data_IF_438183361540
#
_entry.id   IF_438183361540
#
_cell.length_a   1.000
_cell.length_b   1.000
_cell.length_c   1.000
_cell.angle_alpha   90.00
_cell.angle_beta   90.00
_cell.angle_gamma   90.00
#
_symmetry.space_group_name_H-M   'P 1'
#
loop_
_entity.id
_entity.type
_entity.pdbx_description
1 polymer ?
#
# COMPACT_ATOMS: atom_id res chain seq x y z
N UNK A 1 7.19 -46.80 29.08
CA UNK A 1 6.84 -46.01 29.14
C UNK A 1 7.30 -44.94 28.09
N UNK A 2 6.39 -44.89 26.85
CA UNK A 2 6.46 -44.06 25.99
C UNK A 2 6.32 -42.89 25.99
N UNK A 3 7.66 -42.03 25.48
CA UNK A 3 7.75 -40.43 25.82
C UNK A 3 7.19 -40.02 23.98
N UNK A 4 5.94 -39.24 24.26
CA UNK A 4 6.15 -38.68 22.67
C UNK A 4 6.78 -37.89 22.29
N UNK A 5 6.33 -38.43 21.23
CA UNK A 5 7.53 -37.45 19.75
C UNK A 5 7.72 -36.43 19.98
N UNK A 6 6.81 -35.33 20.82
CA UNK A 6 6.26 -33.55 20.94
C UNK A 6 7.02 -33.54 22.35
N UNK A 7 7.21 -33.95 23.13
CA UNK A 7 7.91 -34.18 23.91
C UNK A 7 9.46 -34.40 24.09
N UNK A 8 9.86 -34.77 23.32
CA UNK A 8 11.46 -35.24 23.18
C UNK A 8 12.03 -33.83 21.99
N UNK A 9 11.28 -33.28 20.74
CA UNK A 9 11.08 -32.43 20.18
C UNK A 9 11.38 -30.85 21.38
N UNK A 10 10.94 -30.69 21.56
CA UNK A 10 10.60 -29.50 23.29
C UNK A 10 11.74 -29.56 23.66
N UNK A 11 11.98 -30.74 24.27
CA UNK A 11 13.63 -31.16 25.26
C UNK A 11 14.53 -30.91 24.12
N UNK A 12 14.87 -31.33 23.19
CA UNK A 12 15.76 -30.70 22.51
C UNK A 12 15.76 -29.65 21.63
N UNK A 13 14.56 -28.83 21.68
CA UNK A 13 14.97 -27.57 21.49
C UNK A 13 15.25 -26.50 22.60
N UNK A 14 14.78 -27.17 23.76
CA UNK A 14 15.55 -26.12 24.68
C UNK A 14 16.99 -26.46 25.48
N UNK A 15 17.58 -27.91 25.03
CA UNK A 15 18.35 -27.85 25.20
C UNK A 15 19.52 -27.00 24.21
N UNK A 16 18.95 -26.71 23.17
CA UNK A 16 20.00 -26.18 21.56
C UNK A 16 19.66 -25.04 21.95
N UNK A 17 18.34 -24.64 22.65
CA UNK A 17 18.44 -23.01 23.16
C UNK A 17 19.49 -22.61 24.28
N UNK A 18 19.39 -23.72 25.18
CA UNK A 18 20.68 -23.66 26.25
C UNK A 18 21.96 -23.38 25.99
N UNK A 19 22.35 -24.22 24.79
CA UNK A 19 23.60 -24.33 24.57
C UNK A 19 23.68 -22.88 23.73
N UNK A 20 22.98 -22.57 22.96
CA UNK A 20 23.18 -21.54 22.12
C UNK A 20 23.25 -20.26 23.16
N UNK A 21 22.55 -20.09 24.49
CA UNK A 21 22.49 -19.78 25.79
C UNK A 21 24.20 -19.47 26.41
N UNK A 22 24.84 -20.48 26.23
CA UNK A 22 25.95 -20.77 26.99
C UNK A 22 27.47 -20.38 26.66
N UNK A 23 27.19 -20.52 24.61
CA UNK A 23 28.24 -20.19 23.89
C UNK A 23 28.73 -18.81 23.82
N UNK A 24 27.53 -17.96 24.48
CA UNK A 24 27.84 -16.65 23.87
C UNK A 24 27.65 -15.71 22.33
N UNK A 25 26.68 -16.98 22.02
CA UNK A 25 26.70 -16.49 20.43
C UNK A 25 25.83 -15.60 19.82
N UNK A 26 25.04 -14.91 20.89
CA UNK A 26 24.80 -13.28 21.27
C UNK A 26 25.98 -12.47 22.13
N UNK A 27 26.98 -11.60 21.09
CA UNK A 27 27.94 -11.27 21.53
C UNK A 27 26.61 -10.02 22.16
N UNK A 28 26.86 -9.48 23.24
CA UNK A 28 26.41 -8.18 23.97
C UNK A 28 26.52 -7.08 22.90
N UNK A 29 25.90 -6.97 22.23
CA UNK A 29 25.80 -5.73 21.32
C UNK A 29 26.02 -4.43 22.30
N UNK A 30 27.39 -3.93 22.49
CA UNK A 30 27.79 -3.14 23.34
C UNK A 30 26.63 -1.86 22.84
N UNK A 31 26.12 -1.30 23.63
CA UNK A 31 25.09 -0.42 23.34
C UNK A 31 25.93 1.13 24.05
N UNK A 32 27.09 0.73 25.26
CA UNK A 32 27.46 1.68 25.46
C UNK A 32 28.33 2.58 24.09
N UNK A 33 27.64 3.55 24.37
CA UNK A 33 27.78 4.89 23.35
C UNK A 33 26.94 5.05 22.43
N UNK A 34 25.36 4.26 22.16
CA UNK A 34 24.62 4.41 21.53
C UNK A 34 24.04 5.85 22.12
N UNK A 35 24.07 7.14 21.28
CA UNK A 35 22.76 7.80 22.07
C UNK A 35 21.65 7.95 21.71
N UNK A 36 20.42 7.12 22.47
CA UNK A 36 19.21 6.64 22.22
C UNK A 36 18.68 8.08 22.23
N UNK A 37 18.80 9.58 22.58
CA UNK A 37 18.37 10.74 21.71
C UNK A 37 18.48 11.06 20.66
N UNK A 38 19.55 10.34 19.65
CA UNK A 38 19.69 10.59 18.23
C UNK A 38 19.04 9.11 17.38
N UNK A 39 18.14 8.77 17.79
CA UNK A 39 17.80 7.67 17.14
C UNK A 39 16.58 8.82 16.52
N UNK A 40 16.95 9.12 15.52
CA UNK A 40 15.59 9.54 14.37
C UNK A 40 13.77 8.41 14.83
N UNK A 41 13.24 8.57 15.70
CA UNK A 41 11.79 8.08 15.69
C UNK A 41 11.43 8.36 14.71
N UNK A 42 11.47 7.25 13.58
CA UNK A 42 10.71 7.35 12.22
C UNK A 42 9.11 6.89 12.51
N UNK A 43 8.61 8.41 12.57
CA UNK A 43 7.37 8.56 12.70
C UNK A 43 6.45 7.58 11.85
N UNK A 44 6.28 6.69 12.36
CA UNK A 44 4.87 5.48 11.44
C UNK A 44 4.35 6.21 10.93
N UNK A 45 3.97 6.48 9.39
CA UNK A 45 3.20 7.25 9.07
C UNK A 45 1.90 7.35 9.14
N UNK A 46 1.25 8.61 9.37
CA UNK A 46 0.04 8.66 9.44
C UNK A 46 -1.31 7.49 8.92
N UNK A 47 -1.06 6.90 7.58
CA UNK A 47 -1.40 6.33 6.91
C UNK A 47 -1.45 4.83 7.82
N UNK A 48 -0.18 4.47 8.01
CA UNK A 48 -0.05 3.08 8.44
C UNK A 48 -0.66 2.78 9.47
N UNK A 49 -1.33 3.31 10.44
CA UNK A 49 -1.24 3.57 12.20
C UNK A 49 -3.30 3.99 12.41
N UNK A 50 -3.75 4.40 11.53
CA UNK A 50 -5.17 4.53 11.24
C UNK A 50 -5.83 3.78 12.15
N UNK A 51 -6.46 3.84 13.25
CA UNK A 51 -7.46 3.38 14.24
C UNK A 51 -8.76 2.66 13.24
N UNK A 52 -9.09 1.41 13.85
CA UNK A 52 -10.82 1.21 13.25
C UNK A 52 -11.82 1.83 13.46
N UNK A 53 -11.60 3.15 14.23
CA UNK A 53 -12.25 4.04 14.51
C UNK A 53 -12.20 5.41 13.49
N UNK A 54 -11.17 5.64 12.97
CA UNK A 54 -10.43 6.64 11.97
C UNK A 54 -10.90 5.83 11.07
N UNK A 55 -10.65 4.76 10.80
CA UNK A 55 -11.30 4.24 9.66
C UNK A 55 -12.53 4.09 9.03
N UNK A 56 -13.39 3.74 10.05
CA UNK A 56 -15.02 4.01 10.25
C UNK A 56 -14.91 5.39 9.61
N UNK A 57 -14.78 6.38 10.16
CA UNK A 57 -14.96 7.44 10.36
C UNK A 57 -14.68 8.58 8.51
N UNK A 58 -13.33 7.98 7.81
CA UNK A 58 -13.24 8.24 6.62
C UNK A 58 -13.70 7.16 6.10
N UNK A 59 -14.47 6.44 6.17
CA UNK A 59 -15.68 5.15 5.58
C UNK A 59 -17.05 5.95 5.12
N UNK A 60 -17.38 6.88 6.27
CA UNK A 60 -19.00 7.55 6.50
C UNK A 60 -18.35 8.78 6.02
N UNK A 61 -17.89 9.34 5.20
CA UNK A 61 -17.56 10.41 4.70
C UNK A 61 -17.75 9.98 3.01
N UNK A 62 -17.33 8.61 2.65
CA UNK A 62 -17.74 9.15 1.36
C UNK A 62 -18.88 8.93 0.51
N UNK A 63 -18.79 9.27 -0.87
CA UNK A 63 -20.32 9.37 -1.11
C UNK A 63 -20.53 7.51 -1.73
N UNK A 64 -21.93 7.55 -2.14
CA UNK A 64 -22.54 6.24 -2.56
C UNK A 64 -21.43 5.57 -3.66
N UNK A 65 -21.15 6.29 -4.28
CA UNK A 65 -20.66 5.94 -5.42
C UNK A 65 -18.78 5.46 -4.95
N UNK A 66 -18.07 6.44 -4.25
CA UNK A 66 -16.96 5.87 -3.62
C UNK A 66 -17.21 4.52 -2.95
N UNK A 67 -18.29 4.23 -1.95
CA UNK A 67 -18.42 3.51 -1.24
C UNK A 67 -18.72 1.86 -2.26
N UNK A 68 -19.45 2.24 -3.46
CA UNK A 68 -19.79 1.21 -4.04
C UNK A 68 -18.90 0.39 -4.83
N UNK A 69 -17.39 1.35 -4.95
CA UNK A 69 -16.31 0.98 -5.86
C UNK A 69 -15.34 0.55 -5.15
N UNK A 70 -14.70 1.47 -3.72
CA UNK A 70 -13.78 1.03 -3.21
C UNK A 70 -14.02 -0.39 -1.60
N UNK A 71 -15.16 0.00 -1.13
CA UNK A 71 -15.59 -1.34 -0.79
C UNK A 71 -16.20 -2.75 -1.04
N UNK A 72 -17.07 -2.54 -2.85
CA UNK A 72 -17.53 -3.35 -2.62
C UNK A 72 -17.83 -3.29 -4.31
N UNK A 73 -15.90 -3.31 -4.45
CA UNK A 73 -15.42 -4.40 -5.99
C UNK A 73 -15.91 -3.65 -7.07
N UNK A 74 -16.57 -2.01 -7.30
CA UNK A 74 -17.54 -1.75 -8.31
C UNK A 74 -16.48 -1.00 -9.49
N UNK A 75 -17.10 -0.86 -10.29
CA UNK A 75 -16.39 0.42 -11.39
C UNK A 75 -17.04 1.29 -11.49
N UNK A 76 -16.61 2.43 -11.51
CA UNK A 76 -16.85 3.91 -11.77
C UNK A 76 -17.03 3.65 -13.92
N UNK A 77 -17.54 4.66 -13.87
CA UNK A 77 -18.20 4.84 -15.78
C UNK A 77 -16.74 5.75 -16.45
N UNK A 78 -16.19 4.94 -17.76
CA UNK A 78 -15.17 5.36 -18.48
C UNK A 78 -15.66 6.77 -18.92
N UNK A 79 -14.75 7.68 -18.93
CA UNK A 79 -14.68 9.16 -19.54
C UNK A 79 -15.73 10.38 -18.99
N UNK A 80 -15.94 9.57 -17.58
CA UNK A 80 -16.65 9.88 -16.54
C UNK A 80 -16.55 10.08 -14.97
N UNK A 81 -15.59 10.09 -14.67
CA UNK A 81 -14.69 10.13 -13.79
C UNK A 81 -13.93 11.70 -13.36
N UNK A 82 -13.35 11.27 -12.64
CA UNK A 82 -12.59 12.73 -11.67
C UNK A 82 -11.10 13.32 -12.35
N UNK A 83 -9.81 11.86 -12.89
CA UNK A 83 -8.86 11.75 -12.79
C UNK A 83 -8.81 10.91 -14.43
N UNK A 84 -9.29 10.55 -15.03
CA UNK A 84 -8.86 9.68 -16.27
C UNK A 84 -7.87 10.88 -17.01
N UNK A 85 -8.46 12.22 -17.38
CA UNK A 85 -7.81 13.35 -18.32
C UNK A 85 -7.12 13.86 -17.25
N UNK A 86 -6.83 14.00 -15.77
CA UNK A 86 -6.17 14.41 -15.38
C UNK A 86 -4.47 14.85 -15.57
N UNK A 87 -4.12 15.82 -15.67
CA UNK A 87 -2.12 16.23 -16.30
C UNK A 87 -2.17 17.06 -14.74
N UNK A 88 -2.58 16.99 -13.60
CA UNK A 88 -1.62 18.00 -12.81
C UNK A 88 -0.57 17.55 -12.27
N UNK A 89 0.15 17.93 -11.45
CA UNK A 89 1.42 17.23 -10.59
C UNK A 89 1.07 17.47 -9.19
N UNK A 90 1.75 15.79 -8.89
CA UNK A 90 1.27 15.17 -7.94
C UNK A 90 1.29 14.17 -7.42
N UNK A 91 0.46 13.30 -6.21
CA UNK A 91 0.26 11.91 -5.96
C UNK A 91 -1.31 11.61 -5.97
N UNK A 92 -1.58 10.68 -6.21
CA UNK A 92 -2.59 9.97 -5.57
C UNK A 92 -2.94 8.73 -4.77
N UNK A 93 -3.62 8.79 -3.20
CA UNK A 93 -3.53 8.48 -2.00
C UNK A 93 -4.96 7.48 -2.26
N UNK A 94 -4.99 6.34 -1.18
CA UNK A 94 -5.81 5.87 -0.75
C UNK A 94 -7.27 6.68 -0.35
N UNK A 95 -8.43 6.27 -0.89
CA UNK A 95 -9.46 6.91 -0.81
C UNK A 95 -9.72 7.13 1.23
N UNK A 96 -9.46 5.90 1.48
CA UNK A 96 -10.04 5.24 3.32
C UNK A 96 -8.47 5.91 3.91
N UNK A 97 -7.28 5.23 3.43
CA UNK A 97 -6.29 5.21 4.23
C UNK A 97 -5.27 6.55 4.18
N UNK A 98 -5.81 7.39 2.74
CA UNK A 98 -4.73 8.37 2.49
C UNK A 98 -3.34 7.69 2.47
N UNK A 99 -3.25 6.28 2.51
CA UNK A 99 -1.52 5.82 2.07
C UNK A 99 -1.39 6.39 0.36
N UNK A 100 -0.06 6.71 0.33
CA UNK A 100 0.08 7.19 -1.34
C UNK A 100 0.65 5.58 -2.31
N UNK A 101 0.01 5.84 -3.34
CA UNK A 101 -0.67 4.61 -4.07
C UNK A 101 0.44 5.22 -5.61
N UNK A 102 -0.03 6.35 -6.26
CA UNK A 102 0.82 6.69 -7.51
C UNK A 102 1.04 8.09 -7.58
N UNK A 103 1.89 8.10 -8.45
CA UNK A 103 2.14 9.60 -8.82
C UNK A 103 2.06 9.80 -10.16
N UNK A 104 1.54 11.40 -10.32
CA UNK A 104 1.24 11.77 -11.90
C UNK A 104 2.27 11.64 -13.04
N UNK A 105 3.51 11.36 -12.61
CA UNK A 105 4.87 11.48 -13.48
C UNK A 105 4.87 10.02 -13.84
N UNK A 106 3.54 8.50 -13.66
CA UNK A 106 3.98 7.15 -13.76
C UNK A 106 2.95 7.30 -14.34
N UNK A 107 1.38 8.54 -14.00
CA UNK A 107 0.56 8.54 -15.00
C UNK A 107 0.33 8.66 -17.02
N UNK A 108 -0.32 8.09 -17.29
CA UNK A 108 -0.74 8.08 -18.75
C UNK A 108 -1.71 8.24 -19.11
N UNK A 109 -1.83 8.56 -20.71
CA UNK A 109 -3.52 8.39 -21.26
C UNK A 109 -3.40 6.57 -22.31
N UNK A 110 -4.21 5.91 -21.45
CA UNK A 110 -4.55 4.78 -21.86
C UNK A 110 -6.08 4.71 -22.64
N UNK A 111 -6.29 5.63 -23.27
CA UNK A 111 -7.26 5.35 -24.10
C UNK A 111 -8.67 4.67 -23.59
N UNK A 112 -9.09 4.32 -22.41
CA UNK A 112 -9.85 3.35 -21.90
C UNK A 112 -11.06 4.19 -20.73
N UNK A 113 -10.90 5.24 -20.54
CA UNK A 113 -11.25 6.18 -19.79
C UNK A 113 -11.29 5.93 -18.13
N UNK A 114 -10.20 5.68 -17.82
CA UNK A 114 -9.74 5.56 -16.38
C UNK A 114 -8.17 6.17 -16.46
N UNK A 115 -7.90 6.31 -14.90
CA UNK A 115 -6.57 6.79 -14.71
C UNK A 115 -5.78 5.43 -14.96
N UNK A 116 -4.67 5.30 -15.34
CA UNK A 116 -3.52 4.64 -15.57
C UNK A 116 -2.62 4.82 -15.53
N UNK A 117 -1.95 3.74 -14.93
CA UNK A 117 -0.32 4.26 -14.18
C UNK A 117 0.57 2.89 -14.55
N UNK A 118 1.64 3.41 -15.01
CA UNK A 118 3.05 2.37 -15.42
C UNK A 118 3.84 1.69 -14.31
N UNK A 119 3.56 2.12 -12.58
CA UNK A 119 4.05 1.17 -11.65
C UNK A 119 3.36 2.45 -10.40
N UNK A 120 3.26 1.49 -9.42
CA UNK A 120 3.22 2.42 -7.75
C UNK A 120 3.96 3.56 -7.91
N UNK A 121 3.64 4.08 -6.06
CA UNK A 121 5.31 4.74 -5.61
C UNK A 121 6.23 3.74 -5.31
N UNK A 122 7.53 4.24 -5.24
CA UNK A 122 8.41 3.49 -5.01
C UNK A 122 8.27 3.07 -3.21
N UNK A 123 8.21 2.18 -2.91
CA UNK A 123 8.33 1.50 -1.25
C UNK A 123 6.71 1.23 -1.31
N UNK A 124 5.69 1.35 -2.03
CA UNK A 124 4.23 1.61 -2.13
C UNK A 124 3.99 0.09 -1.91
N UNK A 125 3.47 -0.45 -1.32
CA UNK A 125 2.59 -2.35 -1.65
C UNK A 125 1.46 -2.05 -1.95
N UNK A 126 1.44 -2.82 -3.22
CA UNK A 126 -0.32 -3.17 -3.53
C UNK A 126 -0.27 -4.34 -3.44
N UNK A 127 -1.74 -4.84 -2.80
CA UNK A 127 -1.94 -6.45 -2.77
C UNK A 127 -2.84 -6.78 -4.22
N UNK A 128 -2.17 -7.70 -4.57
CA UNK A 128 -3.06 -8.54 -5.73
C UNK A 128 -3.66 -9.67 -5.36
N UNK A 129 -4.72 -9.83 -6.37
CA UNK A 129 -5.87 -10.82 -5.82
C UNK A 129 -5.97 -11.09 -7.21
N UNK A 130 -6.40 -12.61 -7.00
CA UNK A 130 -6.75 -13.44 -8.69
C UNK A 130 -8.68 -13.24 -9.04
N UNK A 131 -8.64 -11.97 -9.62
CA UNK A 131 -10.33 -12.14 -10.00
C UNK A 131 -11.06 -13.11 -10.69
N UNK A 132 -11.87 -13.90 -10.67
CA UNK A 132 -12.56 -14.69 -11.64
C UNK A 132 -14.08 -14.31 -11.66
N UNK A 133 -14.31 -12.80 -11.09
CA UNK A 133 -15.57 -12.37 -11.62
C UNK A 133 -15.87 -12.79 -13.34
N UNK A 134 -17.10 -12.18 -13.42
CA UNK A 134 -17.61 -11.64 -15.19
C UNK A 134 -17.12 -13.17 -16.28
N UNK A 135 -16.74 -14.21 -15.75
CA UNK A 135 -16.24 -15.07 -16.90
C UNK A 135 -14.99 -14.83 -17.03
N UNK A 136 -14.23 -13.81 -16.48
CA UNK A 136 -12.79 -13.53 -16.95
C UNK A 136 -12.01 -13.91 -15.73
N UNK A 137 -10.69 -13.97 -16.20
CA UNK A 137 -9.50 -13.97 -14.89
C UNK A 137 -8.49 -12.88 -15.03
N UNK A 138 -8.69 -11.76 -14.24
CA UNK A 138 -7.82 -10.64 -13.90
C UNK A 138 -7.13 -10.70 -12.60
N UNK A 139 -6.24 -9.50 -12.52
CA UNK A 139 -5.08 -9.49 -11.10
C UNK A 139 -6.00 -8.07 -10.94
N UNK A 140 -6.61 -8.21 -9.27
CA UNK A 140 -7.46 -7.43 -8.93
C UNK A 140 -6.17 -6.40 -8.03
N UNK A 141 -6.28 -4.72 -8.31
CA UNK A 141 -5.44 -4.32 -7.29
C UNK A 141 -6.44 -3.62 -6.21
N UNK A 142 -5.26 -4.12 -4.78
CA UNK A 142 -5.68 -3.29 -3.64
C UNK A 142 -4.91 -2.22 -2.68
N UNK A 143 -5.62 -1.51 -2.26
CA UNK A 143 -4.59 -1.03 -1.09
C UNK A 143 -4.18 -1.99 -0.52
N UNK A 144 -2.92 -1.38 0.43
CA UNK A 144 -3.00 -2.11 1.81
C UNK A 144 -3.14 -2.12 3.22
N UNK A 145 -3.38 -0.79 3.24
CA UNK A 145 -3.82 0.16 4.31
C UNK A 145 -5.44 0.18 4.54
N UNK A 146 -5.88 0.65 3.43
CA UNK A 146 -7.15 0.84 2.90
C UNK A 146 -8.06 -0.14 2.62
N UNK A 147 -7.36 -1.57 2.25
CA UNK A 147 -8.60 -2.88 1.77
C UNK A 147 -9.20 -1.89 0.54
N UNK A 148 -8.93 -1.02 0.03
CA UNK A 148 -10.17 -0.55 -0.90
C UNK A 148 -9.77 -0.94 -2.66
N UNK A 149 -10.99 -1.73 -3.02
CA UNK A 149 -10.69 -1.96 -4.61
C UNK A 149 -10.24 -0.75 -5.01
N UNK A 150 -9.04 -1.12 -5.53
CA UNK A 150 -8.24 -0.09 -6.96
C UNK A 150 -8.78 -0.04 -8.42
N UNK A 151 -9.03 -1.16 -8.76
CA UNK A 151 -9.29 -1.64 -10.00
C UNK A 151 -8.60 -2.87 -10.40
N UNK A 152 -7.59 -2.97 -11.66
CA UNK A 152 -7.05 -4.49 -12.30
C UNK A 152 -5.78 -3.99 -12.88
N UNK A 153 -4.78 -4.57 -12.96
CA UNK A 153 -3.28 -5.15 -13.59
C UNK A 153 -3.44 -5.53 -14.83
N UNK A 154 -3.20 -4.83 -15.88
CA UNK A 154 -3.23 -5.45 -17.29
C UNK A 154 -1.69 -5.44 -17.34
N UNK A 155 -1.17 -6.21 -18.45
CA UNK A 155 0.28 -6.12 -19.43
C UNK A 155 0.01 -5.93 -20.57
N UNK A 156 -0.56 -4.59 -20.59
CA UNK A 156 -0.84 -3.91 -22.20
C UNK A 156 -0.20 -2.59 -21.62
N UNK A 157 0.84 -1.93 -21.44
CA UNK A 157 1.12 -0.88 -20.47
C UNK A 157 2.08 -0.04 -21.98
N UNK A 158 2.31 0.88 -22.57
CA UNK A 158 2.90 1.12 -23.22
C UNK A 158 4.62 1.50 -22.75
N UNK A 159 4.72 1.25 -21.83
CA UNK A 159 6.34 1.59 -20.89
C UNK A 159 6.93 0.32 -21.25
N UNK A 160 8.45 0.57 -20.53
CA UNK A 160 9.67 -0.45 -20.49
C UNK A 160 8.55 -1.85 -19.37
N UNK A 161 7.74 -1.52 -18.28
CA UNK A 161 7.16 -2.51 -17.81
C UNK A 161 6.14 -2.89 -18.05
N UNK A 162 5.89 -2.54 -19.69
CA UNK A 162 4.77 -3.37 -19.91
C UNK A 162 3.59 -3.35 -18.54
N UNK A 163 3.23 -2.91 -18.04
CA UNK A 163 2.57 -3.00 -16.61
C UNK A 163 1.17 -1.92 -16.93
N UNK A 164 0.20 -1.46 -17.14
CA UNK A 164 -0.81 -0.85 -16.85
C UNK A 164 -1.64 -0.90 -15.54
N UNK A 165 -1.85 -0.31 -14.81
CA UNK A 165 -2.58 -0.28 -13.18
C UNK A 165 -3.88 0.37 -13.67
N UNK A 166 -4.81 0.35 -14.53
CA UNK A 166 -6.39 0.87 -14.25
C UNK A 166 -6.98 0.84 -13.56
N UNK A 167 -7.14 1.85 -12.87
CA UNK A 167 -7.75 2.42 -11.31
C UNK A 167 -9.08 3.46 -11.22
N UNK A 168 -9.46 2.97 -10.64
CA UNK A 168 -10.90 3.87 -10.43
C UNK A 168 -10.35 5.02 -9.53
N UNK A 169 -10.86 6.10 -10.06
CA UNK A 169 -10.57 7.70 -9.66
C UNK A 169 -11.62 7.99 -8.20
N UNK A 170 -12.92 7.07 -8.16
CA UNK A 170 -13.86 6.97 -7.22
C UNK A 170 -12.98 6.08 -5.87
N UNK A 171 -11.95 5.43 -5.55
CA UNK A 171 -11.11 4.96 -5.03
C UNK A 171 -9.69 5.72 -4.44
N UNK A 172 -9.25 6.72 -5.20
CA UNK A 172 -8.66 7.58 -5.07
C UNK A 172 -8.57 9.17 -4.52
N UNK A 173 -7.81 9.96 -3.69
CA UNK A 173 -7.77 11.11 -3.76
C UNK A 173 -6.44 11.99 -4.18
N UNK A 174 -6.54 12.55 -4.87
CA UNK A 174 -5.63 13.67 -5.34
C UNK A 174 -4.79 14.43 -4.42
N UNK A 175 -3.72 14.49 -4.73
CA UNK A 175 -2.94 15.73 -3.25
C UNK A 175 -1.95 16.48 -4.61
N UNK A 176 -2.00 17.42 -4.90
CA UNK A 176 -1.28 18.70 -5.46
C UNK A 176 -0.31 18.76 -5.37
N UNK A 177 0.71 18.65 -5.49
CA UNK A 177 2.43 19.03 -5.41
C UNK A 177 2.51 20.15 -4.70
N UNK A 178 1.94 21.08 -4.82
CA UNK A 178 2.23 22.39 -3.79
C UNK A 178 1.23 22.42 -2.34
N UNK A 179 0.58 21.16 -2.63
CA UNK A 179 -0.10 21.25 -1.48
C UNK A 179 0.29 19.50 -0.12
N UNK A 180 1.66 18.71 -0.66
CA UNK A 180 1.32 17.63 -0.27
C UNK A 180 2.26 18.24 0.99
N UNK A 181 3.35 19.19 1.41
CA UNK A 181 3.68 19.32 2.68
C UNK A 181 2.97 19.60 3.63
N UNK A 182 1.66 20.37 3.47
CA UNK A 182 0.68 20.86 4.18
C UNK A 182 -0.49 19.43 4.50
N UNK A 183 -0.68 18.75 3.53
CA UNK A 183 -1.36 17.03 3.76
C UNK A 183 -0.53 16.43 4.34
N UNK A 184 0.93 16.30 4.62
CA UNK A 184 1.61 15.24 5.70
C UNK A 184 2.53 14.68 4.42
N UNK A 185 2.34 14.45 3.08
CA UNK A 185 2.99 13.83 1.93
C UNK A 185 4.33 14.41 1.46
N UNK A 186 4.99 15.42 2.30
CA UNK A 186 5.94 16.31 1.94
C UNK A 186 7.13 15.47 1.73
N UNK A 187 7.64 14.11 2.24
CA UNK A 187 8.88 13.58 1.61
C UNK A 187 8.32 13.13 0.23
N UNK A 188 7.52 13.02 -0.48
CA UNK A 188 7.45 12.88 -1.84
C UNK A 188 7.25 13.94 -2.75
N UNK A 189 7.67 14.98 -2.65
CA UNK A 189 7.76 16.52 -3.15
C UNK A 189 9.15 16.21 -4.43
N UNK A 190 9.73 15.14 -3.17
CA UNK A 190 11.73 14.82 -4.32
C UNK A 190 11.22 14.35 -5.29
N UNK A 191 10.30 13.15 -5.22
CA UNK A 191 9.94 12.85 -6.87
C UNK A 191 9.77 13.39 -8.05
N UNK A 192 9.30 14.86 -8.08
CA UNK A 192 9.12 16.05 -8.89
C UNK A 192 10.73 16.86 -8.99
N UNK A 193 11.32 16.92 -8.17
CA UNK A 193 12.54 17.50 -8.23
C UNK A 193 13.77 17.00 -9.32
#
# INVERSE_FOLDING_TARGET
MRLYPVYIALLLLFIVLQLLYSNNVFSEVDLEGYDMTKVDVIETPFWCSATPEERAEAISKLTDEQKAVALNDGTERPFANEYWDSKEKGIYVDIISGEPLFSSLDKFDSGTGWPSFDRPINGTEIVEIVDKSLGMTRTEVRSEYGDAHLGHLFNDGPTETGLRYCINSASLKFIPLDELDENGYGVFVKLFN
#
